data_IF_987976579155
#
_entry.id   IF_987976579155
#
_cell.length_a   1.000
_cell.length_b   1.000
_cell.length_c   1.000
_cell.angle_alpha   90.00
_cell.angle_beta   90.00
_cell.angle_gamma   90.00
#
_symmetry.space_group_name_H-M   'P 1'
#
loop_
_entity.id
_entity.type
_entity.pdbx_description
1 polymer ?
#
# COMPACT_ATOMS: atom_id res chain seq x y z
N UNK A 1 23.19 11.58 28.32
CA UNK A 1 22.07 12.31 28.66
C UNK A 1 21.47 12.12 27.10
N UNK A 2 20.11 11.76 27.14
CA UNK A 2 19.10 11.43 26.36
C UNK A 2 18.27 12.36 26.42
N UNK A 3 17.54 12.74 25.38
CA UNK A 3 16.50 14.14 25.40
C UNK A 3 14.77 13.59 26.30
N UNK A 4 14.63 14.53 26.30
CA UNK A 4 13.12 13.84 26.69
C UNK A 4 11.90 13.56 25.85
N UNK A 5 11.76 12.50 25.90
CA UNK A 5 10.34 11.88 25.17
C UNK A 5 9.10 12.18 25.69
N UNK A 6 8.31 12.65 24.38
CA UNK A 6 6.99 12.59 25.13
C UNK A 6 6.29 10.62 25.35
N UNK A 7 5.29 11.02 26.20
CA UNK A 7 4.88 9.26 26.58
C UNK A 7 3.14 9.41 25.68
N UNK A 8 3.91 8.85 24.97
CA UNK A 8 2.89 8.85 23.53
C UNK A 8 1.79 7.11 23.84
N UNK A 9 2.62 6.59 25.02
CA UNK A 9 1.53 5.77 26.03
C UNK A 9 0.59 5.70 26.14
N UNK A 10 0.11 6.84 26.94
CA UNK A 10 -0.90 8.05 27.66
C UNK A 10 -1.54 8.39 26.86
N UNK A 11 -1.41 8.45 25.44
CA UNK A 11 -2.47 8.91 24.60
C UNK A 11 -3.73 8.24 24.45
N UNK A 12 -4.80 9.20 24.91
CA UNK A 12 -6.44 8.32 25.02
C UNK A 12 -6.66 8.16 23.56
N UNK A 13 -7.57 6.92 23.57
CA UNK A 13 -7.80 6.50 21.88
C UNK A 13 -9.37 6.81 22.53
N UNK A 14 -10.22 6.79 21.34
CA UNK A 14 -11.79 6.81 21.03
C UNK A 14 -11.68 5.29 20.11
N UNK A 15 -13.06 4.99 20.43
CA UNK A 15 -13.91 3.72 19.55
C UNK A 15 -13.96 4.41 18.42
N UNK A 16 -13.68 3.80 17.27
CA UNK A 16 -13.80 4.36 15.27
C UNK A 16 -15.01 4.68 15.52
N UNK A 17 -16.13 3.98 15.53
CA UNK A 17 -17.31 4.18 15.64
C UNK A 17 -18.00 5.54 16.18
N UNK A 18 -17.19 6.02 17.29
CA UNK A 18 -17.87 7.40 17.34
C UNK A 18 -16.95 8.48 16.55
N UNK A 19 -16.16 8.02 15.76
CA UNK A 19 -16.15 9.06 14.80
C UNK A 19 -17.04 9.80 13.77
N UNK A 20 -16.73 10.96 13.76
CA UNK A 20 -17.61 11.54 12.48
C UNK A 20 -16.55 11.08 11.33
N UNK A 21 -17.29 10.31 10.58
CA UNK A 21 -16.47 10.02 8.93
C UNK A 21 -17.59 10.93 8.17
N UNK A 22 -16.53 10.77 7.30
CA UNK A 22 -16.93 12.47 6.04
C UNK A 22 -17.69 11.17 5.43
N UNK A 23 -17.42 9.74 4.57
CA UNK A 23 -18.07 9.57 3.93
C UNK A 23 -18.45 8.00 4.42
N UNK A 24 -19.79 7.18 4.06
CA UNK A 24 -20.05 6.25 4.16
C UNK A 24 -19.50 5.50 2.59
N UNK A 25 -18.65 4.77 2.89
CA UNK A 25 -18.40 3.26 1.64
C UNK A 25 -19.59 3.49 -0.15
N UNK A 26 -20.73 3.22 0.80
CA UNK A 26 -21.70 2.92 -0.32
C UNK A 26 -21.90 4.56 -1.38
N UNK A 27 -21.42 5.78 -0.79
CA UNK A 27 -21.75 6.95 -1.44
C UNK A 27 -20.77 6.90 -2.37
N UNK A 28 -19.77 6.53 -2.21
CA UNK A 28 -18.12 6.54 -2.99
C UNK A 28 -17.85 5.78 -4.02
N UNK A 29 -18.18 4.51 -3.43
CA UNK A 29 -18.11 3.31 -4.26
C UNK A 29 -18.64 3.51 -5.94
N UNK A 30 -18.01 3.12 -6.69
CA UNK A 30 -17.58 3.23 -7.99
C UNK A 30 -17.56 2.07 -8.54
N UNK A 31 -18.91 1.79 -9.28
CA UNK A 31 -19.42 0.19 -9.72
C UNK A 31 -18.41 -0.22 -10.73
N UNK A 32 -17.69 -1.41 -11.38
CA UNK A 32 -16.68 -1.64 -12.19
C UNK A 32 -17.76 -2.00 -13.46
N UNK A 33 -18.64 -2.52 -13.20
CA UNK A 33 -19.71 -2.35 -14.30
C UNK A 33 -20.67 -1.43 -14.91
N UNK A 34 -20.63 -0.05 -14.41
CA UNK A 34 -20.86 1.07 -15.04
C UNK A 34 -20.38 1.90 -16.12
N UNK A 35 -20.92 2.47 -16.59
CA UNK A 35 -20.18 2.55 -17.42
C UNK A 35 -18.84 3.87 -17.67
N UNK A 36 -17.82 4.34 -17.81
CA UNK A 36 -16.43 4.68 -17.09
C UNK A 36 -17.09 6.46 -17.45
N UNK A 37 -16.58 7.05 -16.92
CA UNK A 37 -16.81 8.68 -17.32
C UNK A 37 -16.05 9.09 -18.76
N UNK A 38 -16.59 10.15 -19.52
CA UNK A 38 -15.75 10.03 -20.65
C UNK A 38 -14.45 10.54 -20.18
N UNK A 39 -13.21 10.20 -20.94
CA UNK A 39 -11.70 10.50 -21.14
C UNK A 39 -11.64 11.38 -21.47
N UNK A 40 -12.62 12.01 -21.97
CA UNK A 40 -11.95 13.49 -22.81
C UNK A 40 -10.35 13.19 -23.84
N UNK A 41 -9.63 14.15 -23.02
CA UNK A 41 -7.75 14.22 -23.82
C UNK A 41 -7.16 12.89 -23.11
N UNK A 42 -7.40 12.61 -22.32
CA UNK A 42 -7.28 11.27 -21.40
C UNK A 42 -7.54 9.55 -22.44
N UNK A 43 -8.24 9.72 -23.79
CA UNK A 43 -8.49 8.43 -24.09
C UNK A 43 -7.31 7.88 -24.92
N UNK A 44 -6.53 8.73 -25.38
CA UNK A 44 -5.65 8.25 -26.37
C UNK A 44 -4.28 7.62 -24.93
N UNK A 45 -3.96 8.28 -24.20
CA UNK A 45 -2.96 7.88 -23.34
C UNK A 45 -3.55 6.74 -22.26
N UNK A 46 -4.65 6.57 -21.96
CA UNK A 46 -5.42 5.24 -21.52
C UNK A 46 -5.50 4.41 -22.10
N UNK A 47 -5.73 4.19 -23.59
CA UNK A 47 -5.54 3.25 -24.43
C UNK A 47 -3.85 2.37 -25.05
N UNK A 48 -3.44 3.38 -25.05
CA UNK A 48 -2.11 3.28 -25.20
C UNK A 48 -1.27 2.44 -23.64
N UNK A 49 -1.85 3.11 -22.37
CA UNK A 49 -1.52 2.17 -21.38
C UNK A 49 -2.16 1.05 -20.80
N UNK A 50 -2.99 0.70 -21.62
CA UNK A 50 -3.98 -0.83 -21.80
C UNK A 50 -3.44 -1.70 -22.81
N UNK A 51 -2.38 -1.36 -23.81
CA UNK A 51 -1.89 -2.15 -25.10
C UNK A 51 -0.65 -1.99 -23.98
N UNK A 52 0.33 -1.23 -23.46
CA UNK A 52 1.15 -1.87 -22.44
C UNK A 52 1.27 -2.82 -21.55
N UNK A 53 0.24 -2.11 -20.51
CA UNK A 53 -0.25 -3.71 -19.96
C UNK A 53 -0.64 -4.99 -20.16
N UNK A 54 -1.30 -4.91 -21.46
CA UNK A 54 -1.70 -6.16 -22.26
C UNK A 54 0.42 -6.79 -22.70
N UNK A 55 0.92 -6.33 -23.40
CA UNK A 55 2.45 -6.44 -23.57
C UNK A 55 2.96 -7.07 -22.39
N UNK A 56 2.52 -6.16 -20.76
CA UNK A 56 3.44 -6.75 -20.17
C UNK A 56 3.08 -8.14 -19.64
N UNK A 57 1.19 -8.26 -19.54
CA UNK A 57 0.90 -9.64 -19.44
C UNK A 57 1.51 -10.90 -20.18
N UNK A 58 1.65 -10.45 -21.23
CA UNK A 58 1.84 -11.45 -22.48
C UNK A 58 3.33 -12.14 -22.17
N UNK A 59 3.89 -10.67 -21.89
CA UNK A 59 5.67 -11.62 -21.88
C UNK A 59 5.64 -12.15 -20.13
N UNK A 60 5.01 -12.24 -19.43
CA UNK A 60 4.81 -12.31 -17.94
C UNK A 60 5.54 -11.59 -17.22
N UNK A 61 5.88 -10.21 -17.26
CA UNK A 61 6.62 -9.63 -16.39
C UNK A 61 5.45 -8.38 -15.26
N UNK A 62 5.78 -7.95 -14.57
CA UNK A 62 5.27 -7.26 -13.62
C UNK A 62 4.12 -6.31 -14.35
N UNK A 63 3.13 -5.90 -13.62
CA UNK A 63 2.30 -4.63 -13.43
C UNK A 63 1.92 -4.38 -12.48
N UNK A 64 2.67 -3.33 -11.61
CA UNK A 64 3.03 -2.41 -10.21
C UNK A 64 1.85 -1.30 -10.32
N UNK A 65 1.08 -1.19 -9.64
CA UNK A 65 0.44 -0.32 -9.48
C UNK A 65 0.53 0.46 -8.46
N UNK A 66 1.18 1.45 -7.76
CA UNK A 66 1.41 1.82 -7.08
C UNK A 66 0.29 3.35 -6.89
N UNK A 67 -0.03 3.62 -5.43
CA UNK A 67 -1.42 4.15 -5.27
C UNK A 67 -1.10 4.86 -3.77
N UNK A 68 -1.87 5.94 -3.61
CA UNK A 68 -2.21 7.20 -2.50
C UNK A 68 -3.81 6.29 -2.08
N UNK A 69 -3.99 7.51 -0.94
CA UNK A 69 -5.26 7.10 0.07
C UNK A 69 -6.89 7.38 -0.90
N UNK A 70 -5.92 8.40 -1.52
CA UNK A 70 -7.21 9.11 -2.04
C UNK A 70 -7.91 7.71 -3.66
N UNK A 71 -7.22 6.97 -4.20
CA UNK A 71 -7.54 6.09 -4.88
C UNK A 71 -8.85 4.92 -4.17
N UNK A 72 -8.52 5.14 -3.05
CA UNK A 72 -9.30 4.28 -1.95
C UNK A 72 -10.76 5.34 -1.50
N UNK A 73 -10.23 6.31 -1.18
CA UNK A 73 -11.46 7.07 -0.90
C UNK A 73 -12.36 8.21 -2.42
N UNK A 74 -12.03 7.58 -3.31
CA UNK A 74 -12.61 7.78 -4.61
C UNK A 74 -13.36 6.77 -4.95
N UNK A 75 -13.37 5.31 -4.13
CA UNK A 75 -14.67 4.66 -4.13
C UNK A 75 -13.84 3.55 -5.43
N UNK A 76 -12.89 3.53 -5.52
CA UNK A 76 -12.06 2.31 -6.88
C UNK A 76 -11.31 1.16 -6.49
N UNK A 77 -11.63 1.03 -5.27
CA UNK A 77 -11.19 -0.40 -4.34
C UNK A 77 -11.97 -1.47 -5.01
N UNK A 78 -13.04 -1.46 -5.98
CA UNK A 78 -13.50 -2.89 -6.41
C UNK A 78 -13.09 -2.91 -8.00
N UNK A 79 -13.20 -1.62 -8.60
CA UNK A 79 -12.83 -1.42 -9.81
C UNK A 79 -11.13 -1.85 -9.53
N UNK A 80 -10.13 -1.60 -9.21
CA UNK A 80 -8.91 -2.03 -8.77
C UNK A 80 -9.05 -3.96 -8.21
N UNK A 81 -9.65 -4.30 -7.94
CA UNK A 81 -9.95 -5.32 -6.92
C UNK A 81 -10.47 -6.94 -8.36
N UNK A 82 -11.07 -6.07 -9.62
CA UNK A 82 -11.65 -6.78 -10.16
C UNK A 82 -9.74 -6.77 -11.39
N UNK A 83 -9.27 -5.64 -11.68
CA UNK A 83 -8.01 -5.89 -12.37
C UNK A 83 -6.83 -6.90 -11.72
N UNK A 84 -7.32 -7.11 -10.45
CA UNK A 84 -6.38 -7.55 -9.67
C UNK A 84 -6.67 -9.17 -9.84
N UNK A 85 -7.85 -9.43 -9.49
CA UNK A 85 -8.43 -10.98 -9.87
C UNK A 85 -8.12 -11.88 -11.14
N UNK A 86 -8.02 -10.82 -12.38
CA UNK A 86 -8.19 -11.21 -13.43
C UNK A 86 -6.81 -11.16 -14.18
N UNK A 87 -5.48 -10.67 -13.14
CA UNK A 87 -3.99 -10.81 -13.48
C UNK A 87 -3.61 -9.81 -13.84
N UNK A 88 -4.46 -8.48 -14.42
CA UNK A 88 -3.67 -7.61 -15.05
C UNK A 88 -2.97 -6.99 -14.37
N UNK A 89 -3.01 -6.49 -12.77
CA UNK A 89 -2.36 -6.28 -11.69
C UNK A 89 -2.08 -6.57 -10.99
N UNK A 90 -0.20 -7.10 -10.78
CA UNK A 90 0.39 -8.31 -10.45
C UNK A 90 1.04 -8.33 -8.81
N UNK A 91 1.08 -6.82 -8.55
CA UNK A 91 1.89 -5.89 -7.42
C UNK A 91 0.95 -4.48 -7.32
N UNK A 92 0.13 -4.53 -6.04
CA UNK A 92 0.07 -3.61 -5.10
C UNK A 92 1.08 -2.45 -4.11
N UNK A 93 0.94 -1.28 -4.26
CA UNK A 93 2.29 -0.73 -3.25
C UNK A 93 0.90 0.22 -2.95
N UNK A 94 1.29 0.14 -1.24
CA UNK A 94 0.52 1.57 -1.15
C UNK A 94 1.42 2.57 0.30
N UNK A 95 0.92 3.37 1.09
CA UNK A 95 0.85 4.11 1.67
C UNK A 95 0.20 3.45 3.58
N UNK A 96 0.94 4.12 4.31
CA UNK A 96 -0.31 3.63 5.73
C UNK A 96 -1.75 3.94 5.46
N UNK A 97 -2.05 5.51 5.22
CA UNK A 97 -3.05 6.04 4.88
C UNK A 97 -3.67 5.12 3.80
N UNK A 98 -3.48 4.39 2.16
CA UNK A 98 -4.12 3.73 1.39
C UNK A 98 -4.79 2.67 2.17
N UNK A 99 -4.09 1.92 3.37
CA UNK A 99 -4.38 0.43 3.68
C UNK A 99 -5.17 0.75 4.93
N UNK A 100 -5.28 1.98 5.60
CA UNK A 100 -5.89 2.06 6.63
C UNK A 100 -7.55 2.89 6.41
N UNK A 101 -7.18 3.56 5.44
CA UNK A 101 -8.95 3.55 4.65
C UNK A 101 -9.47 2.86 3.84
N UNK A 102 -9.01 1.66 3.24
CA UNK A 102 -9.68 0.40 2.71
C UNK A 102 -9.41 -0.79 3.88
N UNK A 103 -9.03 -0.88 4.60
CA UNK A 103 -9.18 -1.57 6.13
C UNK A 103 -10.44 -0.86 7.18
N UNK A 104 -10.79 0.32 7.04
CA UNK A 104 -11.70 1.00 7.74
C UNK A 104 -13.29 0.97 6.79
N UNK A 105 -13.27 0.61 5.82
CA UNK A 105 -14.37 0.91 5.14
C UNK A 105 -14.62 -0.80 4.97
N UNK A 106 -14.07 -1.88 4.88
CA UNK A 106 -14.75 -3.19 5.06
C UNK A 106 -14.70 -3.24 6.91
N UNK A 107 -13.93 -2.20 7.72
CA UNK A 107 -14.19 -2.80 9.25
C UNK A 107 -15.61 -2.37 9.55
N UNK A 108 -16.24 -0.84 8.79
CA UNK A 108 -17.22 0.10 9.62
C UNK A 108 -18.08 0.69 8.08
N UNK A 109 -17.75 0.69 7.12
CA UNK A 109 -18.09 0.82 5.97
C UNK A 109 -18.52 2.15 5.93
N UNK A 110 -17.36 3.13 6.68
CA UNK A 110 -16.97 4.62 6.59
C UNK A 110 -15.52 4.91 7.00
N UNK A 111 -15.48 5.91 6.05
CA UNK A 111 -13.93 6.29 6.75
C UNK A 111 -13.60 8.00 6.63
N UNK A 112 -12.17 8.01 6.86
CA UNK A 112 -11.73 9.57 6.78
C UNK A 112 -12.57 10.59 8.48
N UNK A 113 -11.58 11.55 8.46
CA UNK A 113 -11.71 12.40 9.57
C UNK A 113 -11.44 13.65 9.21
N UNK A 114 -12.06 14.55 9.94
CA UNK A 114 -12.03 16.05 9.85
C UNK A 114 -10.54 16.65 10.97
N UNK A 115 -9.13 16.50 9.89
CA UNK A 115 -8.22 16.83 10.29
C UNK A 115 -7.90 18.16 11.23
N UNK A 116 -8.87 19.26 11.01
CA UNK A 116 -8.94 20.78 11.47
C UNK A 116 -9.12 20.17 13.03
N UNK A 117 -10.40 19.60 13.31
CA UNK A 117 -10.96 20.13 14.33
C UNK A 117 -10.53 18.77 15.41
N UNK A 118 -10.21 17.57 14.34
CA UNK A 118 -9.02 16.44 15.24
C UNK A 118 -7.90 16.68 15.76
N UNK A 119 -6.98 17.31 14.95
CA UNK A 119 -5.91 17.70 15.39
C UNK A 119 -6.08 19.23 16.42
N UNK A 120 -6.94 19.96 16.61
CA UNK A 120 -7.42 20.70 17.55
C UNK A 120 -7.47 20.19 19.01
N UNK A 121 -8.49 19.12 18.71
CA UNK A 121 -8.85 18.46 19.99
C UNK A 121 -7.85 16.96 20.69
N UNK A 122 -7.21 16.78 19.91
CA UNK A 122 -6.04 15.45 20.06
C UNK A 122 -6.44 14.52 19.70
N UNK A 123 -7.63 14.34 18.82
CA UNK A 123 -8.44 13.36 18.77
C UNK A 123 -7.71 12.15 17.36
N UNK A 124 -6.82 13.23 16.34
CA UNK A 124 -6.92 13.17 15.24
C UNK A 124 -5.92 11.61 15.24
N UNK A 125 -6.15 10.62 14.72
CA UNK A 125 -5.66 8.94 14.49
C UNK A 125 -5.62 8.64 15.64
N UNK A 126 -6.44 9.25 16.79
CA UNK A 126 -6.45 8.58 18.15
C UNK A 126 -7.69 7.18 18.31
N UNK A 127 -8.08 6.49 17.36
CA UNK A 127 -8.97 5.85 17.14
C UNK A 127 -8.98 3.68 17.14
N UNK A 128 -8.92 3.55 18.21
CA UNK A 128 -9.02 2.17 19.09
C UNK A 128 -8.70 1.08 18.53
N UNK A 129 -9.72 0.95 17.42
CA UNK A 129 -9.40 -0.44 16.43
C UNK A 129 -8.59 -0.05 15.71
N UNK A 130 -8.81 1.17 14.90
CA UNK A 130 -7.43 1.17 13.92
C UNK A 130 -6.39 1.20 14.11
N UNK A 131 -5.85 1.50 15.58
CA UNK A 131 -4.45 1.25 15.76
C UNK A 131 -4.17 0.04 16.09
N UNK A 132 -4.98 -0.92 17.40
CA UNK A 132 -4.76 -1.73 18.03
C UNK A 132 -4.75 -3.46 17.09
N UNK A 133 -5.92 -2.84 16.17
CA UNK A 133 -6.02 -4.58 15.15
C UNK A 133 -5.43 -4.44 14.31
N UNK A 134 -4.79 -3.33 14.12
CA UNK A 134 -3.54 -3.18 12.78
C UNK A 134 -2.57 -3.76 13.59
N UNK A 135 -2.30 -3.08 14.78
CA UNK A 135 -0.69 -3.38 15.68
C UNK A 135 -0.96 -5.16 15.95
N UNK A 136 -1.67 -5.96 16.10
CA UNK A 136 -1.95 -7.29 16.21
C UNK A 136 -1.65 -8.05 15.05
N UNK A 137 -2.38 -7.50 14.18
CA UNK A 137 -2.23 -8.17 12.45
C UNK A 137 -0.89 -8.07 12.20
N UNK A 138 -0.07 -7.12 12.37
CA UNK A 138 0.98 -6.89 12.08
C UNK A 138 2.22 -7.74 13.04
N UNK A 139 2.04 -7.88 14.22
CA UNK A 139 3.06 -8.84 15.26
C UNK A 139 2.65 -9.99 14.76
N UNK A 140 1.61 -10.91 14.45
CA UNK A 140 1.28 -11.88 14.30
C UNK A 140 1.62 -12.14 13.07
N UNK A 141 1.60 -11.50 12.30
CA UNK A 141 1.92 -11.71 10.64
C UNK A 141 3.27 -11.74 10.48
N UNK A 142 4.43 -10.56 10.79
CA UNK A 142 5.40 -10.56 10.94
C UNK A 142 6.11 -12.02 11.55
N UNK A 143 5.36 -12.75 12.35
CA UNK A 143 6.11 -13.88 13.14
C UNK A 143 5.77 -15.34 12.02
N UNK A 144 4.81 -15.00 11.04
CA UNK A 144 4.84 -15.77 9.51
C UNK A 144 5.26 -15.63 8.48
N UNK A 145 6.38 -14.49 8.55
CA UNK A 145 6.89 -13.88 7.45
C UNK A 145 6.48 -12.93 6.44
N UNK A 146 4.73 -12.61 7.13
CA UNK A 146 4.01 -11.71 6.27
C UNK A 146 4.74 -10.19 6.18
N UNK A 147 4.31 -9.23 5.16
CA UNK A 147 4.62 -8.25 5.62
C UNK A 147 2.86 -7.30 5.63
N UNK A 148 3.12 -5.87 6.12
CA UNK A 148 2.11 -5.25 6.38
C UNK A 148 1.00 -5.15 5.63
N UNK A 149 1.12 -5.10 4.17
CA UNK A 149 -0.12 -5.64 3.46
C UNK A 149 -0.51 -6.83 3.57
N UNK A 150 0.15 -7.92 3.18
CA UNK A 150 -0.56 -9.27 3.40
C UNK A 150 -1.21 -9.29 4.79
N UNK A 151 -0.77 -8.59 6.30
CA UNK A 151 -1.11 -9.19 7.61
C UNK A 151 -1.94 -8.37 7.27
N UNK A 152 -2.51 -6.92 7.08
CA UNK A 152 -3.86 -6.50 7.05
C UNK A 152 -5.23 -7.67 5.81
N UNK A 153 -4.28 -7.78 4.57
CA UNK A 153 -4.97 -8.62 4.42
C UNK A 153 -5.86 -10.18 4.66
N UNK A 154 -4.93 -10.64 5.26
CA UNK A 154 -5.53 -11.92 6.39
C UNK A 154 -6.43 -11.45 7.26
N UNK A 155 -6.19 -10.51 7.92
CA UNK A 155 -7.10 -10.03 9.04
C UNK A 155 -8.55 -9.83 8.68
N UNK A 156 -8.29 -9.41 7.24
CA UNK A 156 -9.71 -8.48 6.44
C UNK A 156 -10.42 -10.19 6.29
N UNK A 157 -9.80 -10.92 5.72
CA UNK A 157 -10.24 -11.72 4.48
C UNK A 157 -10.43 -13.30 5.60
N UNK A 158 -9.71 -13.36 6.40
CA UNK A 158 -9.88 -14.53 7.39
C UNK A 158 -10.79 -14.52 8.65
N UNK A 159 -11.42 -12.98 8.80
CA UNK A 159 -12.18 -12.32 9.58
C UNK A 159 -11.70 -12.37 10.97
N UNK A 160 -10.42 -12.15 11.37
CA UNK A 160 -9.53 -12.43 12.71
C UNK A 160 -8.33 -12.36 12.89
N UNK A 161 -7.64 -13.06 13.75
CA UNK A 161 -6.39 -12.98 14.08
C UNK A 161 -5.91 -14.65 14.88
N UNK A 162 -5.08 -15.49 14.83
CA UNK A 162 -4.61 -16.29 15.44
C UNK A 162 -3.63 -15.95 16.55
N UNK A 163 -3.40 -15.70 17.51
CA UNK A 163 -2.63 -15.26 18.52
C UNK A 163 -1.74 -16.40 19.11
N UNK A 164 -0.52 -16.77 18.66
CA UNK A 164 0.36 -18.00 19.66
C UNK A 164 -0.12 -17.82 21.01
N UNK A 165 0.61 -19.30 21.68
CA UNK A 165 -0.14 -19.41 23.13
C UNK A 165 1.63 -19.00 23.77
N UNK A 166 1.44 -17.99 24.75
CA UNK A 166 2.58 -17.29 24.94
C UNK A 166 3.85 -18.13 25.88
N UNK A 167 3.40 -19.34 26.49
CA UNK A 167 4.63 -20.39 26.83
C UNK A 167 5.14 -20.59 25.46
N UNK A 168 4.71 -21.09 24.17
CA UNK A 168 5.33 -21.54 23.65
C UNK A 168 6.08 -20.55 22.82
N UNK A 169 5.52 -18.89 22.67
CA UNK A 169 6.60 -18.35 22.56
C UNK A 169 7.74 -17.68 22.80
N UNK A 170 7.45 -18.02 24.88
CA UNK A 170 9.09 -17.96 25.62
C UNK A 170 9.76 -19.33 25.30
N UNK A 171 8.73 -20.37 24.77
CA UNK A 171 10.18 -21.58 24.61
C UNK A 171 10.33 -21.25 23.50
N UNK A 172 10.18 -20.80 22.82
CA UNK A 172 11.65 -20.37 21.77
C UNK A 172 12.32 -19.06 22.00
N UNK A 173 12.43 -18.07 22.94
CA UNK A 173 13.08 -17.46 22.94
C UNK A 173 14.09 -18.23 24.02
N UNK A 174 13.75 -18.78 25.00
CA UNK A 174 14.39 -19.77 26.00
C UNK A 174 15.50 -20.46 24.91
N UNK A 175 15.12 -21.37 24.30
CA UNK A 175 16.05 -22.23 23.18
C UNK A 175 16.56 -21.52 22.57
N UNK A 176 16.67 -20.43 22.20
CA UNK A 176 17.50 -19.14 21.33
C UNK A 176 18.58 -19.28 21.83
N UNK A 177 18.28 -18.13 23.20
CA UNK A 177 19.09 -17.74 24.78
C UNK A 177 20.01 -19.01 24.70
N UNK A 178 19.63 -19.82 24.81
CA UNK A 178 20.70 -21.18 24.67
C UNK A 178 21.88 -21.17 24.03
N UNK A 179 21.24 -21.46 22.35
CA UNK A 179 21.98 -21.73 21.63
C UNK A 179 21.62 -20.66 20.40
N UNK A 180 21.95 -19.82 20.47
CA UNK A 180 22.03 -18.40 19.80
C UNK A 180 22.60 -18.65 18.11
N UNK A 181 21.22 -18.26 17.39
CA UNK A 181 21.29 -18.63 16.30
C UNK A 181 20.64 -17.56 15.19
N UNK A 182 21.14 -17.49 14.16
CA UNK A 182 20.65 -16.30 13.40
C UNK A 182 19.65 -16.49 12.75
N UNK A 183 18.28 -15.92 12.96
CA UNK A 183 16.71 -16.64 13.16
C UNK A 183 16.02 -14.59 13.59
N UNK A 184 15.97 -13.96 12.20
CA UNK A 184 14.90 -12.58 11.91
C UNK A 184 13.97 -13.19 12.90
N UNK A 185 13.03 -13.93 13.11
CA UNK A 185 12.20 -13.96 13.96
C UNK A 185 12.00 -14.06 15.63
N UNK A 186 12.71 -13.97 15.86
CA UNK A 186 13.71 -13.76 17.51
C UNK A 186 12.96 -12.73 18.04
N UNK A 187 12.98 -11.24 17.33
CA UNK A 187 12.79 -10.40 17.44
C UNK A 187 11.52 -10.11 17.60
N UNK A 188 10.94 -10.53 15.95
CA UNK A 188 9.30 -10.56 15.80
C UNK A 188 8.33 -11.02 17.37
N UNK A 189 8.99 -12.05 17.85
CA UNK A 189 8.61 -12.89 18.95
C UNK A 189 8.53 -12.16 20.68
N UNK A 190 9.75 -11.10 21.04
CA UNK A 190 9.63 -10.17 21.47
C UNK A 190 8.36 -9.12 21.50
N UNK A 191 8.69 -8.51 20.27
CA UNK A 191 7.78 -7.73 19.75
C UNK A 191 5.65 -8.20 20.24
N UNK A 192 5.73 -9.35 19.50
CA UNK A 192 4.61 -9.79 19.92
C UNK A 192 4.25 -10.06 21.15
N UNK A 193 4.83 -10.48 22.08
CA UNK A 193 4.84 -10.68 23.76
C UNK A 193 4.12 -9.80 24.01
N UNK A 194 5.23 -8.63 23.67
CA UNK A 194 4.58 -7.01 24.19
C UNK A 194 3.30 -6.61 23.26
N UNK A 195 3.34 -7.29 22.68
CA UNK A 195 1.44 -6.63 21.85
C UNK A 195 0.46 -7.61 22.41
N UNK A 196 0.60 -8.17 23.26
CA UNK A 196 0.06 -9.47 23.69
C UNK A 196 -0.40 -8.74 25.45
N UNK A 197 1.04 -8.43 25.88
CA UNK A 197 0.76 -7.45 27.22
C UNK A 197 -0.23 -6.48 26.93
N UNK A 198 0.43 -5.34 26.31
CA UNK A 198 -0.14 -4.24 26.15
C UNK A 198 -1.85 -3.99 25.85
N UNK A 199 -2.10 -5.21 24.99
CA UNK A 199 -3.39 -4.94 23.93
C UNK A 199 -4.26 -6.26 24.76
N UNK A 200 -3.50 -7.01 25.46
CA UNK A 200 -4.57 -7.67 26.58
C UNK A 200 -5.14 -8.91 25.71
N UNK A 201 -4.17 -9.37 24.78
CA UNK A 201 -4.87 -10.25 23.99
C UNK A 201 -5.16 -11.33 24.12
N UNK A 202 -6.05 -12.66 24.31
CA UNK A 202 -6.70 -13.66 23.92
C UNK A 202 -5.56 -14.23 23.11
N UNK A 203 -5.11 -15.55 23.65
CA UNK A 203 -4.15 -16.85 23.17
C UNK A 203 -5.52 -17.57 22.45
N UNK A 204 -5.26 -17.65 21.24
CA UNK A 204 -6.16 -18.59 19.73
C UNK A 204 -6.97 -17.84 19.10
N UNK A 205 -7.55 -18.00 18.70
CA UNK A 205 -8.32 -17.44 17.57
C UNK A 205 -9.68 -15.99 18.75
N UNK A 206 -9.11 -14.83 17.53
CA UNK A 206 -9.92 -13.71 18.22
C UNK A 206 -10.62 -13.43 16.93
N UNK A 207 -11.53 -13.53 16.92
CA UNK A 207 -13.08 -13.01 15.43
C UNK A 207 -12.88 -11.44 15.70
N UNK A 208 -12.37 -10.63 14.21
CA UNK A 208 -13.06 -9.50 14.49
C UNK A 208 -13.57 -9.61 13.04
N UNK A 209 -15.01 -8.77 13.63
CA UNK A 209 -15.80 -8.60 12.41
C UNK A 209 -15.87 -7.51 11.69
N UNK A 210 -15.70 -7.75 10.09
CA UNK A 210 -16.08 -6.65 9.03
C UNK A 210 -17.43 -6.63 8.57
N UNK A 211 -17.92 -5.37 8.56
CA UNK A 211 -19.13 -5.21 8.04
C UNK A 211 -18.83 -5.41 6.10
N UNK A 212 -18.05 -5.33 5.51
CA UNK A 212 -18.09 -5.11 4.01
C UNK A 212 -16.79 -5.54 3.73
N UNK A 213 -16.23 -6.70 3.61
CA UNK A 213 -15.08 -7.44 3.88
C UNK A 213 -14.69 -7.44 2.11
N UNK A 214 -15.44 -7.78 1.02
CA UNK A 214 -15.20 -7.87 -0.08
C UNK A 214 -14.97 -6.46 -0.39
N UNK A 215 -15.58 -5.28 0.09
CA UNK A 215 -14.83 -3.73 -0.35
C UNK A 215 -13.44 -3.45 0.12
N UNK A 216 -12.71 -4.63 0.64
CA UNK A 216 -10.91 -4.28 1.17
C UNK A 216 -10.09 -5.12 -0.70
N UNK A 217 -9.32 -4.07 -1.15
CA UNK A 217 -8.53 -4.35 -1.61
C UNK A 217 -7.70 -5.01 -1.33
N UNK A 218 -7.06 -4.82 0.08
CA UNK A 218 -6.07 -6.13 0.77
C UNK A 218 -6.45 -7.40 0.90
N UNK A 219 -7.79 -7.29 1.30
CA UNK A 219 -8.31 -8.84 1.30
C UNK A 219 -8.33 -9.54 0.13
N UNK A 220 -8.57 -9.06 -0.96
CA UNK A 220 -8.51 -9.65 -2.37
C UNK A 220 -7.50 -9.74 -2.78
N UNK A 221 -5.69 -8.78 -2.54
CA UNK A 221 -4.88 -8.82 -2.61
C UNK A 221 -4.31 -10.48 -1.93
N UNK A 222 -4.95 -9.94 -0.62
CA UNK A 222 -4.56 -11.74 0.27
C UNK A 222 -5.00 -13.25 -1.18
N UNK A 223 -6.46 -13.10 -0.95
CA UNK A 223 -6.95 -14.17 -1.49
C UNK A 223 -6.32 -14.85 -3.17
N UNK A 224 -6.03 -13.76 -3.91
CA UNK A 224 -5.02 -14.15 -5.22
C UNK A 224 -4.03 -13.69 -4.78
N UNK A 225 -3.46 -14.09 -3.73
CA UNK A 225 -1.86 -14.24 -3.69
C UNK A 225 -1.37 -13.27 -4.53
N UNK A 226 -1.71 -12.17 -4.56
CA UNK A 226 -1.21 -11.06 -5.34
C UNK A 226 -0.73 -10.01 -4.37
N UNK A 227 1.19 -9.88 -4.32
CA UNK A 227 1.48 -9.00 -3.22
C UNK A 227 0.82 -7.66 -3.31
N UNK A 228 0.68 -7.20 -1.88
CA UNK A 228 0.07 -5.73 -1.81
C UNK A 228 1.27 -5.07 -0.65
N UNK A 229 1.74 -4.03 -1.39
CA UNK A 229 2.90 -3.72 -0.16
C UNK A 229 2.75 -2.69 1.11
N UNK A 230 3.15 -2.37 1.99
CA UNK A 230 2.89 -1.33 2.45
C UNK A 230 4.11 -0.72 3.13
N UNK A 231 4.27 0.95 2.41
CA UNK A 231 5.44 1.58 2.65
C UNK A 231 4.90 2.63 3.76
N UNK A 232 4.79 2.33 4.91
CA UNK A 232 4.62 3.61 5.86
C UNK A 232 5.86 4.83 6.26
N UNK A 233 5.43 5.72 6.69
CA UNK A 233 6.70 6.49 7.50
C UNK A 233 6.19 6.71 8.52
N UNK A 234 7.65 6.91 10.13
CA UNK A 234 7.73 7.19 10.69
C UNK A 234 7.10 8.50 10.95
N UNK A 235 6.22 9.13 12.50
CA UNK A 235 5.79 10.47 12.14
C UNK A 235 5.12 11.08 11.11
N UNK A 236 4.58 10.61 10.06
CA UNK A 236 3.44 11.17 9.42
C UNK A 236 2.31 10.15 9.20
N UNK A 237 2.42 8.64 9.64
CA UNK A 237 1.26 7.81 9.41
C UNK A 237 0.50 7.93 10.90
N UNK A 238 -0.83 7.81 10.63
CA UNK A 238 -1.54 7.91 11.79
C UNK A 238 -1.21 6.68 12.94
N UNK A 239 -0.89 5.69 12.39
CA UNK A 239 -0.91 4.22 13.47
C UNK A 239 0.00 4.49 14.86
N UNK A 240 1.10 5.50 14.24
CA UNK A 240 1.94 5.87 15.57
C UNK A 240 1.58 6.75 16.33
N UNK A 241 0.21 7.42 16.43
CA UNK A 241 -0.40 7.95 17.12
C UNK A 241 -1.11 7.19 18.45
N UNK A 242 -0.99 5.96 18.03
CA UNK A 242 -1.55 4.84 19.08
C UNK A 242 -1.10 4.72 20.17
N UNK A 243 -1.57 4.24 21.17
CA UNK A 243 -0.63 3.90 22.78
C UNK A 243 0.19 2.84 22.36
N UNK A 244 -0.54 1.70 21.58
CA UNK A 244 0.66 0.30 21.83
C UNK A 244 1.06 0.41 20.49
N UNK A 245 1.65 1.60 19.45
CA UNK A 245 2.13 1.46 18.32
C UNK A 245 3.68 0.91 18.52
N UNK A 246 4.19 0.20 17.94
CA UNK A 246 5.75 -0.67 18.22
C UNK A 246 5.95 -0.22 16.74
N UNK A 247 7.40 0.71 17.21
CA UNK A 247 8.60 0.78 15.88
C UNK A 247 9.12 -0.59 15.30
N UNK A 248 9.57 -1.40 16.16
CA UNK A 248 10.35 -2.37 15.58
C UNK A 248 9.18 -3.00 14.91
N UNK A 249 7.64 -3.58 15.02
CA UNK A 249 6.64 -4.57 15.02
C UNK A 249 6.19 -3.41 12.95
N UNK A 250 6.33 -2.56 12.94
CA UNK A 250 5.81 -1.69 11.76
C UNK A 250 7.40 -1.70 11.12
N UNK A 251 8.94 -1.69 11.47
CA UNK A 251 10.30 -1.94 10.90
C UNK A 251 9.93 -2.73 10.38
N UNK A 252 9.87 -4.21 11.04
CA UNK A 252 10.03 -5.24 10.49
C UNK A 252 9.02 -5.93 9.33
N UNK A 253 7.20 -5.46 9.22
CA UNK A 253 6.41 -5.64 8.60
C UNK A 253 6.41 -4.79 7.57
N UNK A 254 6.92 -3.71 7.23
CA UNK A 254 7.73 -2.74 6.14
C UNK A 254 8.90 -3.09 5.63
N UNK A 255 9.94 -3.77 6.29
CA UNK A 255 11.17 -4.34 5.76
C UNK A 255 10.82 -5.71 4.57
N UNK A 256 9.91 -6.08 4.72
CA UNK A 256 9.43 -7.51 4.71
C UNK A 256 8.88 -6.86 2.85
N UNK A 257 7.57 -6.17 3.06
CA UNK A 257 7.16 -5.23 2.20
C UNK A 257 8.30 -4.41 1.09
N UNK A 258 9.08 -4.11 1.53
CA UNK A 258 10.11 -3.67 0.73
C UNK A 258 11.05 -4.86 -0.40
N UNK A 259 11.53 -5.57 0.64
CA UNK A 259 11.70 -6.91 -0.29
C UNK A 259 10.75 -7.28 -1.21
N UNK A 260 9.59 -7.57 -0.87
CA UNK A 260 8.81 -8.16 -2.15
C UNK A 260 8.54 -7.21 -3.24
N UNK A 261 8.27 -5.92 -2.69
CA UNK A 261 8.16 -4.66 -3.74
C UNK A 261 9.61 -4.89 -4.65
N UNK A 262 10.94 -5.01 -3.69
CA UNK A 262 12.19 -5.01 -4.53
C UNK A 262 12.37 -6.03 -5.79
N UNK A 263 11.43 -7.04 -5.45
CA UNK A 263 11.43 -8.47 -6.63
C UNK A 263 10.19 -8.39 -7.63
N UNK A 264 9.24 -7.98 -7.32
CA UNK A 264 8.49 -7.35 -8.51
C UNK A 264 9.07 -6.28 -9.42
N UNK A 265 10.02 -5.68 -8.66
CA UNK A 265 10.52 -4.61 -9.68
C UNK A 265 11.96 -5.03 -10.05
N UNK A 266 12.25 -5.96 -9.97
CA UNK A 266 13.43 -6.88 -10.99
C UNK A 266 12.53 -7.41 -11.77
N UNK A 267 11.30 -7.96 -11.64
CA UNK A 267 10.48 -8.69 -12.37
C UNK A 267 9.78 -7.61 -13.67
N UNK A 268 9.88 -6.20 -13.50
CA UNK A 268 9.35 -5.79 -14.24
C UNK A 268 10.27 -5.48 -15.81
N UNK A 269 11.58 -6.24 -15.29
CA UNK A 269 12.36 -6.50 -17.15
C UNK A 269 12.25 -5.30 -17.84
N UNK A 270 11.88 -5.91 -19.18
CA UNK A 270 12.11 -4.41 -20.44
C UNK A 270 10.57 -4.07 -20.76
N UNK A 271 9.96 -5.18 -20.44
CA UNK A 271 8.32 -5.21 -20.84
C UNK A 271 7.05 -4.76 -19.57
N UNK A 272 7.61 -4.90 -18.72
CA UNK A 272 6.80 -4.72 -17.49
C UNK A 272 6.59 -2.69 -17.27
N UNK A 273 5.43 -2.67 -16.33
CA UNK A 273 4.43 -1.62 -16.72
C UNK A 273 4.47 -1.11 -14.65
N UNK A 274 4.70 0.19 -14.57
CA UNK A 274 4.64 0.87 -13.19
C UNK A 274 3.32 2.02 -13.52
N UNK A 275 2.66 2.00 -13.16
CA UNK A 275 1.13 2.91 -12.62
C UNK A 275 1.46 3.25 -11.24
N UNK A 276 1.34 4.90 -11.44
CA UNK A 276 1.67 5.47 -10.18
C UNK A 276 0.04 6.57 -9.85
N UNK A 277 -0.33 6.05 -9.18
CA UNK A 277 -2.18 6.99 -8.92
C UNK A 277 -1.85 7.50 -7.67
N UNK A 278 -2.03 9.12 -7.92
CA UNK A 278 -2.10 10.22 -6.42
C UNK A 278 -1.71 9.22 -5.66
N UNK A 279 -0.12 9.54 -5.84
CA UNK A 279 0.88 8.76 -4.66
C UNK A 279 1.89 10.09 -5.06
N UNK A 280 1.88 11.18 -4.65
CA UNK A 280 3.32 12.03 -4.72
C UNK A 280 4.28 12.00 -4.07
N UNK A 281 4.06 11.29 -2.95
CA UNK A 281 5.60 10.99 -2.30
C UNK A 281 6.26 9.61 -2.17
N UNK A 282 5.07 8.48 -1.61
CA UNK A 282 5.60 7.27 -1.01
C UNK A 282 5.80 7.00 -3.39
N UNK A 283 5.30 6.65 -3.46
CA UNK A 283 5.80 6.09 -4.95
C UNK A 283 6.87 6.06 -6.02
N UNK A 284 7.28 7.62 -6.23
CA UNK A 284 8.73 7.80 -6.52
C UNK A 284 9.25 7.95 -5.53
N UNK A 285 9.57 8.12 -4.19
CA UNK A 285 11.11 7.78 -3.47
C UNK A 285 10.70 5.98 -3.53
N UNK A 286 10.36 5.23 -3.16
CA UNK A 286 10.01 3.61 -2.98
C UNK A 286 10.43 2.93 -4.28
N UNK A 287 10.53 3.33 -5.06
CA UNK A 287 10.32 3.11 -6.71
C UNK A 287 11.82 3.45 -6.81
N UNK A 288 12.34 4.49 -6.94
CA UNK A 288 13.54 4.77 -7.23
C UNK A 288 14.52 3.82 -6.27
N UNK A 289 14.57 3.45 -5.18
CA UNK A 289 15.43 2.53 -3.99
C UNK A 289 15.40 1.54 -4.70
N UNK A 290 13.96 0.55 -5.14
CA UNK A 290 13.64 -0.66 -5.15
C UNK A 290 14.34 -0.73 -6.69
N UNK A 291 14.18 -0.06 -7.61
CA UNK A 291 15.06 0.14 -9.04
C UNK A 291 16.36 -0.19 -8.36
N UNK A 292 16.69 0.74 -7.99
CA UNK A 292 18.33 0.62 -7.73
C UNK A 292 18.86 -0.84 -6.88
N UNK A 293 17.91 -1.33 -5.94
CA UNK A 293 18.23 -2.66 -5.51
C UNK A 293 18.52 -3.69 -6.76
N UNK A 294 16.88 -3.66 -7.56
CA UNK A 294 16.89 -4.90 -8.47
C UNK A 294 18.14 -4.63 -9.45
N UNK A 295 18.70 -3.26 -10.04
CA UNK A 295 19.85 -3.19 -11.01
C UNK A 295 20.74 -3.31 -10.45
N UNK A 296 21.07 -3.74 -9.68
CA UNK A 296 22.37 -3.64 -8.63
C UNK A 296 22.39 -5.30 -8.14
N UNK A 297 21.14 -6.38 -8.36
CA UNK A 297 21.29 -7.54 -8.69
C UNK A 297 21.36 -7.99 -9.61
N UNK A 298 20.51 -7.83 -10.70
CA UNK A 298 20.68 -7.69 -11.98
C UNK A 298 22.27 -8.08 -12.45
N UNK A 299 22.58 -6.60 -12.11
CA UNK A 299 24.29 -6.78 -12.79
C UNK A 299 25.25 -7.89 -12.10
N UNK A 300 24.94 -8.22 -11.07
CA UNK A 300 25.16 -9.43 -10.75
C UNK A 300 25.08 -10.93 -11.34
N UNK A 301 24.12 -10.72 -12.07
CA UNK A 301 23.94 -11.79 -12.69
C UNK A 301 23.90 -11.53 -14.42
N UNK A 302 24.62 -10.64 -14.96
CA UNK A 302 24.85 -10.72 -15.99
C UNK A 302 23.37 -10.14 -16.97
N UNK A 303 22.04 -9.23 -16.34
CA UNK A 303 21.12 -9.50 -16.58
C UNK A 303 20.79 -7.73 -16.89
N UNK A 304 20.36 -7.34 -18.13
CA UNK A 304 20.36 -6.28 -18.57
C UNK A 304 19.54 -5.18 -17.37
N UNK A 305 19.92 -3.68 -17.22
CA UNK A 305 18.58 -3.20 -16.41
C UNK A 305 17.60 -3.27 -16.17
N UNK A 306 16.17 -3.09 -15.48
CA UNK A 306 14.89 -2.78 -15.81
C UNK A 306 14.85 -1.28 -16.51
N UNK A 307 13.55 -1.52 -17.52
CA UNK A 307 13.42 -0.60 -18.49
C UNK A 307 11.48 -0.86 -18.90
N UNK A 308 11.39 -0.54 -17.55
CA UNK A 308 9.82 -0.54 -17.70
C UNK A 308 8.99 1.03 -18.29
N UNK A 309 7.50 0.53 -18.78
CA UNK A 309 6.77 1.92 -18.93
C UNK A 309 6.38 2.24 -17.69
N UNK A 310 6.14 3.73 -17.63
CA UNK A 310 5.89 4.16 -16.64
C UNK A 310 4.81 5.12 -16.40
N UNK A 311 4.08 5.03 -16.18
CA UNK A 311 2.32 5.84 -16.44
C UNK A 311 2.02 6.81 -14.87
N UNK A 312 1.98 8.05 -14.84
CA UNK A 312 1.66 9.25 -13.36
C UNK A 312 0.17 9.66 -13.60
N UNK A 313 -0.65 9.32 -12.89
CA UNK A 313 -1.79 9.98 -12.98
C UNK A 313 -1.67 11.07 -11.73
N UNK A 314 -2.06 12.02 -12.13
CA UNK A 314 -2.15 13.12 -10.73
C UNK A 314 -3.34 14.51 -11.58
N UNK A 315 -3.99 15.02 -10.58
CA UNK A 315 -4.90 16.39 -10.64
C UNK A 315 -4.52 17.15 -11.30
N UNK A 316 -2.85 17.61 -11.11
CA UNK A 316 -1.89 18.92 -11.35
C UNK A 316 -1.43 18.88 -12.71
N UNK A 317 -2.15 20.14 -13.43
CA UNK A 317 -1.72 20.27 -14.47
C UNK A 317 -0.15 19.86 -15.52
N UNK A 318 -0.02 19.13 -16.50
CA UNK A 318 1.33 19.05 -16.46
C UNK A 318 1.49 20.69 -17.24
N UNK A 319 3.10 21.18 -17.00
CA UNK A 319 3.25 22.34 -17.49
C UNK A 319 4.58 22.19 -18.17
N UNK A 320 5.35 20.79 -18.01
CA UNK A 320 6.41 20.37 -19.14
C UNK A 320 5.97 18.65 -20.13
N UNK A 321 6.70 18.57 -21.04
CA UNK A 321 6.36 17.68 -21.70
C UNK A 321 6.97 16.59 -21.48
N UNK A 322 6.71 15.83 -20.32
CA UNK A 322 7.62 14.14 -19.74
C UNK A 322 8.47 13.48 -20.96
N UNK A 323 7.44 13.56 -21.75
CA UNK A 323 8.55 12.83 -23.18
C UNK A 323 10.01 13.59 -23.34
N UNK A 324 10.40 14.65 -23.25
CA UNK A 324 11.16 15.09 -23.28
C UNK A 324 12.36 14.80 -21.50
N UNK A 325 11.41 13.61 -21.17
CA UNK A 325 12.49 13.52 -19.52
C UNK A 325 12.63 14.41 -18.65
N UNK A 326 13.33 14.62 -17.76
CA UNK A 326 13.71 15.55 -16.67
C UNK A 326 13.68 16.51 -17.46
N UNK A 327 12.92 17.68 -16.36
CA UNK A 327 13.30 19.44 -17.20
C UNK A 327 13.96 19.76 -16.59
N UNK A 328 14.71 20.94 -16.83
CA UNK A 328 16.40 21.54 -16.72
C UNK A 328 16.14 21.92 -15.58
N UNK A 329 16.72 22.46 -14.79
CA UNK A 329 16.81 23.16 -12.84
C UNK A 329 16.27 24.78 -13.32
N UNK A 330 15.56 25.07 -14.06
CA UNK A 330 15.47 26.38 -14.29
C UNK A 330 13.78 26.39 -14.57
N UNK A 331 13.20 25.41 -14.77
CA UNK A 331 12.31 24.86 -14.93
C UNK A 331 11.12 24.93 -13.72
N UNK A 332 10.17 25.21 -13.55
CA UNK A 332 9.35 24.97 -12.57
C UNK A 332 8.77 23.26 -11.96
N UNK A 333 8.65 22.88 -12.95
CA UNK A 333 8.38 21.27 -13.60
C UNK A 333 9.81 20.72 -12.35
N UNK A 334 10.95 21.11 -12.29
CA UNK A 334 11.87 19.90 -12.35
C UNK A 334 11.71 19.72 -10.21
N UNK A 335 10.64 20.67 -10.20
CA UNK A 335 10.21 20.33 -8.93
C UNK A 335 9.21 19.72 -8.12
N UNK A 336 8.64 19.44 -9.57
CA UNK A 336 7.73 18.06 -9.08
C UNK A 336 8.02 16.93 -9.22
N UNK A 337 8.41 16.48 -7.73
CA UNK A 337 9.95 15.24 -7.43
C UNK A 337 8.74 14.34 -7.64
N UNK A 338 7.60 14.15 -7.61
CA UNK A 338 6.94 13.01 -8.18
C UNK A 338 6.79 12.35 -9.11
N UNK A 339 6.96 13.63 -10.23
CA UNK A 339 7.41 13.48 -11.59
C UNK A 339 8.42 13.13 -12.20
N UNK A 340 9.85 13.60 -11.44
CA UNK A 340 11.16 13.98 -11.77
C UNK A 340 11.62 12.36 -11.57
N UNK A 341 11.30 12.18 -10.52
CA UNK A 341 12.28 10.93 -9.95
C UNK A 341 11.44 9.49 -10.57
N UNK A 342 10.42 9.57 -11.25
CA UNK A 342 10.38 8.40 -12.14
C UNK A 342 10.44 8.72 -13.43
N UNK A 343 10.88 10.11 -14.00
CA UNK A 343 11.61 10.06 -15.16
C UNK A 343 13.01 9.91 -15.09
N UNK A 344 14.08 9.41 -14.04
CA UNK A 344 15.07 9.49 -14.54
C UNK A 344 15.40 7.60 -13.77
N UNK A 345 14.33 7.41 -13.78
CA UNK A 345 14.28 5.88 -13.63
C UNK A 345 14.07 4.77 -14.93
N UNK A 346 13.25 5.66 -15.98
CA UNK A 346 11.96 5.48 -17.08
C UNK A 346 13.22 5.13 -18.00
N UNK A 347 13.42 4.30 -18.70
CA UNK A 347 13.79 4.31 -20.23
C UNK A 347 13.45 5.17 -21.29
N UNK A 348 11.92 4.78 -21.35
CA UNK A 348 11.02 5.28 -22.18
C UNK A 348 10.62 6.79 -21.61
N UNK A 349 10.00 7.69 -22.49
CA UNK A 349 9.25 8.55 -22.26
C UNK A 349 8.24 8.47 -20.94
N UNK A 350 8.10 9.12 -20.20
CA UNK A 350 7.14 9.36 -19.06
C UNK A 350 5.51 9.73 -19.72
N UNK A 351 4.96 9.08 -19.72
CA UNK A 351 3.04 9.25 -19.57
C UNK A 351 2.83 10.13 -18.39
N UNK A 352 2.27 11.01 -18.73
CA UNK A 352 1.52 11.70 -17.52
C UNK A 352 -0.02 12.26 -17.88
N UNK A 353 -0.71 11.42 -16.49
CA UNK A 353 -1.97 11.77 -17.13
C UNK A 353 -2.58 12.45 -15.92
N UNK A 354 -2.91 13.95 -16.59
CA UNK A 354 -3.18 14.91 -15.61
C UNK A 354 -4.90 14.67 -15.52
N UNK A 355 -5.43 14.26 -14.64
CA UNK A 355 -6.76 14.20 -14.27
C UNK A 355 -7.03 13.20 -13.16
N UNK A 356 -8.90 12.99 -13.02
CA UNK A 356 -9.50 12.91 -12.01
C UNK A 356 -9.16 11.41 -12.48
N UNK A 357 -8.80 10.33 -11.11
CA UNK A 357 -8.50 9.04 -10.90
C UNK A 357 -9.32 8.02 -11.50
N UNK A 358 -10.63 8.29 -11.16
CA UNK A 358 -11.53 7.60 -11.19
C UNK A 358 -11.62 7.53 -12.76
N UNK A 359 -11.51 8.80 -13.57
CA UNK A 359 -11.36 8.61 -15.39
C UNK A 359 -10.27 7.82 -15.63
N UNK A 360 -9.35 7.84 -15.41
CA UNK A 360 -7.96 6.65 -15.19
C UNK A 360 -8.03 5.60 -15.30
N UNK A 361 -8.65 5.12 -14.39
CA UNK A 361 -8.22 3.93 -13.33
C UNK A 361 -9.78 2.78 -13.86
N UNK A 362 -11.24 3.54 -14.01
CA UNK A 362 -12.26 2.76 -14.49
C UNK A 362 -12.25 2.77 -16.00
N UNK A 363 -11.87 4.19 -17.18
CA UNK A 363 -11.02 3.28 -18.28
C UNK A 363 -10.33 2.49 -18.18
N UNK A 364 -9.25 2.68 -17.74
CA UNK A 364 -8.28 1.61 -18.01
C UNK A 364 -8.66 -0.03 -17.43
N UNK A 365 -9.44 0.01 -16.37
CA UNK A 365 -10.82 -1.42 -16.22
C UNK A 365 -11.36 -1.86 -17.74
N UNK A 366 -12.53 -0.62 -17.95
CA UNK A 366 -12.62 -0.85 -19.29
C UNK A 366 -12.35 -1.12 -20.63
N UNK A 367 -11.53 -1.13 -20.75
CA UNK A 367 -10.03 -1.52 -21.93
C UNK A 367 -9.97 -2.47 -21.56
N UNK A 368 -9.37 -3.00 -20.48
CA UNK A 368 -8.54 -4.44 -20.32
C UNK A 368 -9.58 -5.66 -20.11
N UNK A 369 -10.64 -5.27 -19.38
CA UNK A 369 -12.37 -6.04 -19.73
C UNK A 369 -12.44 -6.68 -20.46
N UNK A 370 -12.99 -5.66 -21.26
CA UNK A 370 -13.75 -5.25 -22.68
C UNK A 370 -12.58 -5.15 -23.97
N UNK A 371 -12.21 -5.74 -24.34
CA UNK A 371 -11.22 -5.57 -25.61
C UNK A 371 -12.25 -5.11 -26.72
N UNK A 372 -11.91 -3.67 -27.25
CA UNK A 372 -13.01 -3.07 -28.51
C UNK A 372 -12.24 -4.08 -29.34
N UNK A 373 -13.21 -5.60 -30.40
CA UNK A 373 -12.31 -5.67 -31.33
C UNK A 373 -12.39 -5.34 -32.64
N UNK A 374 -10.91 -5.04 -32.93
CA UNK A 374 -10.53 -4.19 -34.13
C UNK A 374 -10.60 -4.49 -34.87
#
# INVERSE_FOLDING_TARGET
MSYQQAQTSAVRVNPVGNRLSKHEFSEIVVDPAASPPEAGDLALPIEQLSERVRTARDAGASVILCYGAHLIKNGLGPVVADLVREGWITHLATNGAGVIHDWEYAFQGRSEEDVRSNVADGSFGAWDETGRYTMVALATGVLQGMGYGESIGQLVHEGGVSVPAVDALHGRLNAWAQAPVADETIGAIADLLHCIEVGSWPQGWTHIKHANPDASLAATAFATRTPLTVHPGIGYDIVYVHPHAQGSVFGRAAGIDFRVFCQSVDDLGESGVVISVGSAIMAPQVFEKAASVANNLRSQRDVDAIAPYIAVNDLRPATWDWAHGEPPISDPAYYLRFLKSFARTSAEPLSYLAGDNRVVMHNLHRHLMHPTSS
#
